data_IF_225338384822
#
_entry.id   IF_225338384822
#
_cell.length_a   1.000
_cell.length_b   1.000
_cell.length_c   1.000
_cell.angle_alpha   90.00
_cell.angle_beta   90.00
_cell.angle_gamma   90.00
#
_symmetry.space_group_name_H-M   'P 1'
#
loop_
_entity.id
_entity.type
_entity.pdbx_description
1 polymer ?
#
# COMPACT_ATOMS: atom_id res chain seq x y z
N UNK A 1 13.99 9.49 -6.98
CA UNK A 1 14.68 10.71 -7.57
C UNK A 1 16.52 10.99 -7.04
N UNK A 2 16.55 10.37 -5.97
CA UNK A 2 18.07 10.22 -5.60
C UNK A 2 18.51 9.21 -5.47
N UNK A 3 18.16 7.95 -6.37
CA UNK A 3 18.54 6.98 -7.11
C UNK A 3 18.99 7.52 -8.67
N UNK A 4 18.29 8.22 -8.95
CA UNK A 4 18.96 8.69 -10.32
C UNK A 4 19.96 9.69 -10.61
N UNK A 5 20.07 10.61 -9.58
CA UNK A 5 21.26 11.23 -9.40
C UNK A 5 22.28 10.24 -8.67
N UNK A 6 22.27 9.75 -8.15
CA UNK A 6 23.83 8.60 -7.65
C UNK A 6 23.99 8.20 -9.26
N UNK A 7 23.16 7.79 -9.65
CA UNK A 7 23.62 6.86 -11.02
C UNK A 7 23.92 7.74 -11.65
N UNK A 8 23.26 8.84 -12.31
CA UNK A 8 23.91 9.77 -12.91
C UNK A 8 25.74 10.53 -12.27
N UNK A 9 25.47 10.52 -11.16
CA UNK A 9 26.86 10.97 -11.08
C UNK A 9 27.73 9.86 -10.51
N UNK A 10 27.86 8.67 -10.68
CA UNK A 10 28.42 7.15 -10.74
C UNK A 10 28.46 6.85 -12.19
N UNK A 11 27.84 6.98 -12.68
CA UNK A 11 28.02 7.19 -14.78
C UNK A 11 29.19 8.07 -15.09
N UNK A 12 29.22 9.77 -14.60
CA UNK A 12 29.85 10.20 -15.00
C UNK A 12 31.44 10.11 -13.87
N UNK A 13 31.50 9.48 -13.44
CA UNK A 13 32.59 9.15 -12.69
C UNK A 13 32.97 7.76 -13.54
N UNK A 14 32.55 7.15 -14.63
CA UNK A 14 32.74 6.23 -15.41
C UNK A 14 32.89 4.78 -14.75
N UNK A 15 32.02 5.23 -13.53
CA UNK A 15 31.31 3.40 -13.38
C UNK A 15 30.67 2.36 -13.74
N UNK A 16 31.37 1.64 -14.40
CA UNK A 16 30.09 0.71 -15.37
C UNK A 16 29.17 0.38 -14.67
N UNK A 17 29.36 0.17 -13.11
CA UNK A 17 28.19 -0.85 -12.39
C UNK A 17 27.54 0.47 -12.44
N UNK A 18 27.05 1.48 -12.66
CA UNK A 18 25.91 2.11 -12.26
C UNK A 18 24.57 1.50 -12.45
N UNK A 19 23.56 1.38 -11.57
CA UNK A 19 22.50 1.08 -11.79
C UNK A 19 21.22 1.49 -12.35
N UNK A 20 20.31 1.25 -13.00
CA UNK A 20 19.49 2.24 -13.99
C UNK A 20 18.63 3.00 -12.59
N UNK A 21 18.35 3.93 -12.21
CA UNK A 21 17.73 4.59 -11.46
C UNK A 21 16.21 4.68 -11.66
N UNK A 22 15.93 3.63 -12.78
CA UNK A 22 14.58 4.31 -13.18
C UNK A 22 13.24 3.17 -13.07
N UNK A 23 12.22 3.61 -12.72
CA UNK A 23 11.31 3.21 -11.83
C UNK A 23 10.84 1.69 -12.40
N UNK A 24 10.97 1.35 -13.85
CA UNK A 24 10.74 -0.03 -14.29
C UNK A 24 11.73 -0.44 -13.82
N UNK A 25 12.92 -0.50 -13.86
CA UNK A 25 14.29 -1.70 -13.65
C UNK A 25 13.79 -2.01 -12.01
N UNK A 26 13.26 -1.87 -11.17
CA UNK A 26 12.90 -2.18 -10.03
C UNK A 26 12.15 -3.40 -10.37
N UNK A 27 10.92 -3.50 -11.03
CA UNK A 27 10.06 -4.94 -11.25
C UNK A 27 11.12 -5.31 -12.20
N UNK A 28 11.52 -5.28 -13.27
CA UNK A 28 12.34 -5.68 -14.49
C UNK A 28 13.42 -6.85 -14.20
N UNK A 29 14.60 -6.19 -13.29
CA UNK A 29 15.13 -6.68 -12.58
C UNK A 29 14.89 -8.02 -11.71
N UNK A 30 13.95 -8.09 -10.82
CA UNK A 30 13.31 -9.03 -10.34
C UNK A 30 12.81 -10.25 -11.13
N UNK A 31 12.26 -10.00 -12.75
CA UNK A 31 11.52 -10.52 -13.88
C UNK A 31 13.06 -11.35 -14.55
N UNK A 32 13.48 -10.42 -14.58
CA UNK A 32 15.03 -11.05 -15.71
C UNK A 32 15.85 -11.93 -14.68
N UNK A 33 16.17 -12.01 -13.14
CA UNK A 33 16.87 -12.43 -12.54
C UNK A 33 16.40 -13.94 -12.21
N UNK A 34 14.58 -14.00 -11.90
CA UNK A 34 13.92 -15.11 -11.75
C UNK A 34 13.15 -15.79 -13.05
N UNK A 35 14.03 -15.25 -14.18
CA UNK A 35 13.50 -16.11 -15.54
C UNK A 35 11.82 -15.78 -15.28
N UNK A 36 11.02 -14.76 -15.09
CA UNK A 36 9.60 -14.53 -15.17
C UNK A 36 9.53 -13.63 -16.44
N UNK A 37 8.07 -14.31 -17.08
CA UNK A 37 7.80 -14.12 -18.25
C UNK A 37 6.37 -12.91 -18.63
N UNK A 38 5.85 -13.52 -17.22
CA UNK A 38 4.23 -12.67 -17.17
C UNK A 38 4.83 -10.95 -17.32
N UNK A 39 3.74 -10.28 -17.18
CA UNK A 39 3.68 -9.07 -16.80
C UNK A 39 4.57 -8.21 -16.17
N UNK A 40 5.43 -6.97 -16.26
CA UNK A 40 6.79 -6.82 -15.65
C UNK A 40 6.26 -5.10 -15.29
N UNK A 41 5.58 -4.95 -14.14
CA UNK A 41 5.36 -3.57 -14.29
C UNK A 41 6.19 -2.85 -12.66
N UNK A 42 6.36 -1.37 -13.05
CA UNK A 42 6.40 -0.45 -11.76
C UNK A 42 5.57 0.40 -11.69
N UNK A 43 4.49 0.28 -10.31
CA UNK A 43 3.37 1.12 -9.89
C UNK A 43 3.74 2.18 -9.13
N UNK A 44 3.42 3.37 -9.78
CA UNK A 44 3.50 5.00 -8.64
C UNK A 44 2.10 5.29 -8.25
N UNK A 45 1.74 5.21 -7.13
CA UNK A 45 0.25 5.86 -6.76
C UNK A 45 0.43 6.31 -5.18
N UNK A 46 1.72 6.72 -5.26
CA UNK A 46 2.00 7.46 -3.81
C UNK A 46 1.90 6.06 -2.59
N UNK A 47 1.13 6.53 -1.77
CA UNK A 47 1.16 5.79 -0.17
C UNK A 47 0.16 4.23 -0.62
N UNK A 48 -0.39 4.05 -2.08
CA UNK A 48 -1.36 3.52 -2.13
C UNK A 48 -0.78 2.27 -3.53
N UNK A 49 0.37 2.08 -3.51
CA UNK A 49 1.09 2.12 -4.61
C UNK A 49 1.08 0.67 -5.09
N UNK A 50 1.93 -0.40 -3.55
CA UNK A 50 1.76 -1.53 -3.01
C UNK A 50 0.10 -2.26 -3.30
N UNK A 51 -0.69 -1.84 -2.74
CA UNK A 51 -2.37 -2.11 -3.22
C UNK A 51 -2.92 -2.05 -4.30
N UNK A 52 -2.08 -1.02 -4.79
CA UNK A 52 -2.43 -1.25 -6.52
C UNK A 52 -1.79 -2.05 -7.21
N UNK A 53 -0.73 -2.34 -6.96
CA UNK A 53 0.20 -2.95 -7.68
C UNK A 53 -0.70 -4.72 -7.44
N UNK A 54 -0.84 -4.80 -5.88
CA UNK A 54 -1.74 -6.07 -5.94
C UNK A 54 -3.10 -6.14 -6.40
N UNK A 55 -3.90 -5.25 -6.28
CA UNK A 55 -4.76 -4.96 -7.22
C UNK A 55 -4.82 -5.83 -8.84
N UNK A 56 -3.31 -5.24 -9.30
CA UNK A 56 -3.10 -5.53 -10.60
C UNK A 56 -2.93 -6.91 -10.94
N UNK A 57 -2.22 -7.62 -9.50
CA UNK A 57 -1.58 -8.42 -9.83
C UNK A 57 -2.95 -9.89 -9.91
N UNK A 58 -4.25 -9.37 -9.04
CA UNK A 58 -5.20 -10.28 -8.66
C UNK A 58 -5.94 -10.18 -9.81
N UNK A 59 -6.30 -9.43 -10.69
CA UNK A 59 -6.81 -8.79 -12.05
C UNK A 59 -5.95 -9.99 -13.13
N UNK A 60 -4.62 -9.69 -13.24
CA UNK A 60 -3.48 -11.08 -14.04
C UNK A 60 -4.13 -12.19 -13.83
N UNK A 61 -4.13 -12.70 -12.19
CA UNK A 61 -4.60 -14.10 -12.14
C UNK A 61 -5.28 -14.84 -12.35
N UNK A 62 -6.88 -13.75 -11.99
CA UNK A 62 -8.24 -13.99 -12.17
C UNK A 62 -8.58 -13.83 -13.53
N UNK A 63 -7.86 -13.02 -14.53
CA UNK A 63 -8.18 -13.36 -15.97
C UNK A 63 -7.37 -14.30 -17.12
N UNK A 64 -6.38 -15.19 -15.99
CA UNK A 64 -5.29 -16.39 -16.32
C UNK A 64 -4.14 -15.90 -17.68
N UNK A 65 -4.11 -14.63 -17.12
CA UNK A 65 -3.00 -13.89 -17.76
C UNK A 65 -1.84 -14.35 -16.99
N UNK A 66 -1.55 -14.70 -15.93
CA UNK A 66 -0.54 -14.84 -15.17
C UNK A 66 -1.22 -15.96 -13.53
N UNK A 67 -0.24 -17.32 -14.02
CA UNK A 67 -0.12 -18.11 -12.74
C UNK A 67 0.07 -18.32 -11.35
N UNK A 68 0.76 -17.20 -11.39
CA UNK A 68 1.12 -16.82 -9.84
C UNK A 68 1.96 -15.49 -10.46
N UNK A 69 1.90 -14.57 -8.99
CA UNK A 69 2.43 -13.25 -9.40
C UNK A 69 3.18 -12.96 -8.15
N UNK A 70 4.22 -12.00 -8.31
CA UNK A 70 5.04 -11.39 -7.06
C UNK A 70 4.66 -10.08 -7.06
N UNK A 71 4.13 -9.76 -6.01
CA UNK A 71 4.01 -8.03 -5.34
C UNK A 71 4.81 -7.89 -5.16
N UNK A 72 5.68 -6.45 -5.08
CA UNK A 72 6.60 -6.23 -4.06
C UNK A 72 6.57 -4.59 -3.74
N UNK A 73 6.74 -4.37 -2.70
CA UNK A 73 6.97 -2.64 -2.38
C UNK A 73 8.12 -2.12 -2.16
N UNK A 74 8.70 -1.11 -2.34
CA UNK A 74 10.17 -0.66 -1.33
C UNK A 74 9.88 0.58 -1.61
N UNK A 75 9.95 0.96 -0.35
CA UNK A 75 10.03 2.77 0.40
C UNK A 75 11.68 2.62 1.36
N UNK A 76 12.82 3.37 0.31
CA UNK A 76 14.03 3.77 1.04
C UNK A 76 14.21 5.57 0.94
N UNK A 77 14.45 5.91 2.20
CA UNK A 77 14.71 7.54 2.34
C UNK A 77 15.94 7.64 1.82
N UNK A 78 16.80 8.31 0.56
CA UNK A 78 17.83 8.72 0.55
C UNK A 78 18.28 9.73 0.11
N UNK A 79 18.94 10.46 1.07
CA UNK A 79 19.00 12.10 1.43
C UNK A 79 17.99 12.69 1.96
N UNK A 80 17.96 14.29 1.81
CA UNK A 80 17.49 15.10 2.46
C UNK A 80 16.48 15.60 1.51
N UNK A 81 16.28 15.54 1.02
CA UNK A 81 15.40 16.55 -0.40
C UNK A 81 13.77 15.71 -0.09
N UNK A 82 13.17 14.25 0.30
CA UNK A 82 12.31 14.16 0.56
C UNK A 82 11.82 14.88 1.88
N UNK A 83 12.52 14.69 2.96
CA UNK A 83 12.44 14.92 4.60
C UNK A 83 11.81 16.69 3.89
N UNK A 84 12.60 16.97 3.91
CA UNK A 84 12.47 18.94 2.97
C UNK A 84 11.14 18.88 2.44
N UNK A 85 10.56 17.95 1.27
CA UNK A 85 9.34 18.24 0.57
C UNK A 85 8.62 17.86 1.75
N UNK A 86 8.44 16.62 2.75
CA UNK A 86 7.58 16.76 3.97
C UNK A 86 6.79 17.93 4.98
N UNK A 87 8.25 18.10 5.23
CA UNK A 87 8.02 19.18 6.26
C UNK A 87 7.38 20.61 5.79
N UNK A 88 8.17 20.95 4.17
CA UNK A 88 7.10 21.81 3.81
C UNK A 88 5.90 21.79 3.80
N UNK A 89 5.29 20.81 4.04
CA UNK A 89 4.14 20.43 3.63
C UNK A 89 3.24 20.22 4.96
N UNK A 90 3.67 20.09 5.94
CA UNK A 90 2.85 19.71 7.19
C UNK A 90 2.82 18.02 7.13
N UNK A 91 3.41 17.37 6.71
CA UNK A 91 3.30 16.26 7.02
C UNK A 91 4.27 15.19 7.77
N UNK A 92 4.91 16.23 8.36
CA UNK A 92 6.01 15.48 9.17
C UNK A 92 5.04 15.80 11.14
N UNK A 93 5.41 14.35 11.39
CA UNK A 93 4.90 14.92 12.72
C UNK A 93 5.70 15.71 13.69
N UNK A 94 5.31 15.96 14.68
CA UNK A 94 5.78 17.31 15.34
C UNK A 94 6.73 16.55 16.39
N UNK A 95 6.04 15.25 17.15
CA UNK A 95 6.88 14.46 18.15
C UNK A 95 7.28 13.04 17.68
N UNK A 96 7.47 12.63 16.45
CA UNK A 96 8.10 12.15 16.02
C UNK A 96 7.53 10.57 16.10
N UNK A 97 6.17 10.65 15.91
CA UNK A 97 5.04 9.58 16.38
C UNK A 97 4.22 9.48 15.59
N UNK A 98 3.35 8.13 14.78
CA UNK A 98 2.07 8.52 13.88
C UNK A 98 1.23 7.97 14.94
N UNK A 99 0.65 8.90 15.39
CA UNK A 99 -0.79 9.16 16.02
C UNK A 99 -1.81 8.17 15.72
N UNK A 100 -1.77 7.24 15.17
CA UNK A 100 -3.28 6.50 14.03
C UNK A 100 -4.03 6.92 15.06
N UNK A 101 -5.36 7.31 14.65
CA UNK A 101 -6.76 7.66 14.96
C UNK A 101 -6.73 8.31 16.89
N UNK A 102 -4.69 8.77 17.26
CA UNK A 102 -4.99 9.24 18.64
C UNK A 102 -5.28 10.90 18.78
N UNK A 103 -5.28 11.44 19.62
CA UNK A 103 -5.30 12.94 20.22
C UNK A 103 -3.99 13.34 19.80
N UNK A 104 -3.49 14.56 19.13
CA UNK A 104 -2.77 15.48 18.97
C UNK A 104 -1.39 14.68 17.80
N UNK A 105 -2.55 13.98 16.73
CA UNK A 105 -1.95 13.75 15.68
C UNK A 105 -1.21 15.00 15.26
N UNK A 106 0.01 15.21 14.59
CA UNK A 106 0.44 16.49 13.81
C UNK A 106 0.79 15.61 12.56
N UNK A 107 0.98 14.42 11.83
CA UNK A 107 1.58 14.38 10.99
C UNK A 107 2.03 12.67 11.21
N UNK A 108 2.81 12.23 10.24
CA UNK A 108 3.36 10.85 10.36
C UNK A 108 5.10 10.76 10.46
N UNK A 109 5.44 9.69 10.86
CA UNK A 109 6.87 9.70 10.42
C UNK A 109 7.32 8.57 9.17
N UNK A 110 8.14 8.90 8.56
CA UNK A 110 8.41 8.10 7.23
C UNK A 110 9.06 6.73 8.03
N UNK A 111 8.93 5.71 7.63
CA UNK A 111 9.33 4.50 7.65
C UNK A 111 10.12 3.75 5.79
N UNK A 112 10.81 3.33 6.24
CA UNK A 112 12.07 2.28 5.59
C UNK A 112 11.15 0.94 5.45
N UNK A 113 11.58 0.39 4.03
CA UNK A 113 11.42 -0.99 4.06
C UNK A 113 10.77 -1.52 2.81
N UNK A 114 11.21 -2.83 2.74
CA UNK A 114 10.57 -3.80 1.46
C UNK A 114 9.63 -5.16 2.22
N UNK A 115 8.86 -4.96 1.07
CA UNK A 115 8.10 -6.61 1.06
C UNK A 115 7.49 -7.16 0.33
N UNK A 116 7.45 -7.91 0.48
CA UNK A 116 7.17 -8.65 -1.33
C UNK A 116 6.10 -10.00 -0.64
N UNK A 117 4.76 -10.23 -1.24
CA UNK A 117 3.89 -11.14 -1.10
C UNK A 117 3.67 -12.40 -2.65
N UNK A 118 3.43 -13.24 -2.54
CA UNK A 118 3.11 -14.58 -3.97
C UNK A 118 2.08 -14.45 -3.96
N UNK A 119 1.10 -14.35 -4.60
CA UNK A 119 -0.56 -14.84 -4.96
C UNK A 119 -0.27 -15.69 -6.14
N UNK A 120 -0.82 -16.66 -5.58
CA UNK A 120 -1.48 -18.04 -6.37
C UNK A 120 -3.02 -17.80 -6.87
N UNK A 121 -3.31 -18.32 -8.04
CA UNK A 121 -5.28 -18.67 -7.83
C UNK A 121 -5.10 -20.17 -6.48
N UNK A 122 -6.32 -19.94 -5.66
CA UNK A 122 -6.36 -20.82 -4.52
C UNK A 122 -6.52 -22.37 -4.86
N UNK A 123 -6.80 -22.96 -6.11
CA UNK A 123 -7.29 -23.97 -6.72
C UNK A 123 -5.75 -24.63 -6.72
N UNK A 124 -5.45 -23.87 -7.25
CA UNK A 124 -3.73 -24.04 -7.89
C UNK A 124 -2.82 -24.12 -6.77
N UNK A 125 -3.10 -23.13 -5.78
CA UNK A 125 -2.35 -23.59 -4.51
C UNK A 125 -2.23 -24.88 -3.37
N UNK A 126 -3.68 -25.04 -3.70
CA UNK A 126 -4.27 -26.03 -3.13
C UNK A 126 -3.74 -27.48 -3.40
N UNK A 127 -4.07 -27.79 -4.75
CA UNK A 127 -3.47 -28.77 -5.59
C UNK A 127 -2.04 -28.78 -5.67
N UNK A 128 -1.00 -27.70 -5.17
CA UNK A 128 0.18 -27.93 -5.27
C UNK A 128 0.85 -27.81 -3.21
N UNK A 129 -0.12 -27.85 -2.72
CA UNK A 129 0.09 -28.29 -1.39
C UNK A 129 0.91 -27.25 -0.69
N UNK A 130 0.62 -25.73 -0.85
CA UNK A 130 1.35 -24.80 -0.78
C UNK A 130 0.83 -24.50 0.64
N UNK A 131 1.66 -23.85 1.27
CA UNK A 131 0.94 -22.96 2.73
C UNK A 131 0.78 -21.88 2.34
N UNK A 132 -0.54 -21.39 2.92
CA UNK A 132 -1.61 -20.72 2.57
C UNK A 132 -2.03 -19.93 3.93
N UNK A 133 -1.33 -18.84 3.81
CA UNK A 133 -1.69 -17.97 4.78
C UNK A 133 -2.73 -16.96 4.61
N UNK A 134 -3.37 -16.76 3.82
CA UNK A 134 -4.55 -15.79 3.93
C UNK A 134 -5.16 -16.09 2.64
N UNK A 135 -5.90 -15.76 1.92
CA UNK A 135 -7.20 -15.70 1.17
C UNK A 135 -7.64 -14.09 0.41
N UNK A 136 -7.53 -13.53 -0.68
CA UNK A 136 -8.28 -12.26 -0.85
C UNK A 136 -9.46 -12.38 -1.65
N UNK A 137 -10.13 -11.79 -0.82
CA UNK A 137 -11.70 -12.29 -1.63
C UNK A 137 -12.57 -10.89 -2.61
N UNK A 138 -11.51 -9.95 -2.44
CA UNK A 138 -11.96 -8.97 -2.76
C UNK A 138 -11.18 -7.93 -2.71
N UNK A 139 -11.04 -7.37 -4.06
CA UNK A 139 -9.86 -6.04 -3.92
C UNK A 139 -10.61 -4.78 -5.29
N UNK A 140 -10.75 -3.41 -5.01
CA UNK A 140 -11.02 -2.37 -5.48
C UNK A 140 -9.93 -1.12 -5.40
N UNK A 141 -10.04 -0.33 -6.49
CA UNK A 141 -9.29 0.92 -6.46
C UNK A 141 -9.88 1.90 -7.23
N UNK A 142 -9.83 3.03 -6.94
CA UNK A 142 -10.85 4.71 -7.31
C UNK A 142 -10.00 5.63 -7.41
N UNK A 143 -10.37 6.62 -7.68
CA UNK A 143 -9.82 8.17 -7.32
C UNK A 143 -10.75 8.79 -6.43
N UNK A 144 -10.39 9.89 -5.61
CA UNK A 144 -10.70 10.36 -5.04
C UNK A 144 -11.81 11.58 -5.26
N UNK A 145 -11.65 12.04 -6.78
CA UNK A 145 -12.03 12.62 -7.58
C UNK A 145 -11.59 14.20 -7.18
N UNK A 146 -12.69 15.32 -7.57
CA UNK A 146 -12.49 16.41 -6.86
C UNK A 146 -12.93 17.08 -5.43
N UNK A 147 -12.08 17.50 -4.78
CA UNK A 147 -12.05 18.11 -3.61
C UNK A 147 -11.86 19.20 -3.63
N UNK A 148 -11.97 19.89 -1.42
CA UNK A 148 -11.09 21.83 -1.54
C UNK A 148 -9.81 21.41 -1.88
N UNK A 149 -8.91 20.57 -2.00
CA UNK A 149 -7.46 20.52 -2.27
C UNK A 149 -7.16 19.41 -2.74
N UNK A 150 -6.07 19.74 -3.56
CA UNK A 150 -5.50 18.67 -4.12
C UNK A 150 -4.71 16.73 -3.08
N UNK A 151 -4.69 17.56 -1.94
CA UNK A 151 -3.99 16.65 -1.09
C UNK A 151 -5.36 15.99 -0.01
N UNK A 152 -6.21 16.80 -0.39
CA UNK A 152 -7.73 16.48 0.71
C UNK A 152 -8.14 15.11 0.84
N UNK A 153 -8.51 13.82 1.19
CA UNK A 153 -9.17 13.26 0.99
C UNK A 153 -10.43 12.88 0.95
N UNK A 154 -10.94 12.56 0.18
CA UNK A 154 -12.71 12.32 0.07
C UNK A 154 -13.25 11.26 0.77
N UNK A 155 -14.19 11.29 1.61
CA UNK A 155 -15.18 10.28 2.64
C UNK A 155 -15.79 9.41 1.72
N UNK A 156 -16.41 9.83 0.55
CA UNK A 156 -17.65 9.43 0.10
C UNK A 156 -16.94 8.41 -0.85
N UNK A 157 -15.68 9.00 -1.80
CA UNK A 157 -15.23 7.83 -2.51
C UNK A 157 -14.35 7.08 -1.92
N UNK A 158 -13.71 6.70 -0.35
CA UNK A 158 -13.29 5.88 0.37
C UNK A 158 -14.42 4.93 0.91
N UNK A 159 -15.82 5.30 1.28
CA UNK A 159 -16.89 4.63 1.55
C UNK A 159 -17.17 3.83 -0.35
N UNK A 160 -17.53 4.53 -0.88
CA UNK A 160 -18.08 3.63 -2.08
C UNK A 160 -16.54 2.53 -2.58
N UNK A 161 -15.44 2.62 -2.26
CA UNK A 161 -14.32 1.90 -2.60
C UNK A 161 -14.56 0.74 -1.94
N UNK A 162 -14.67 0.95 -0.20
CA UNK A 162 -14.71 0.09 0.76
C UNK A 162 -16.08 -0.61 0.16
N UNK A 163 -17.18 -0.01 -0.52
CA UNK A 163 -18.35 -0.92 -0.38
C UNK A 163 -17.98 -1.57 -1.65
N UNK A 164 -17.45 -1.31 -2.99
CA UNK A 164 -17.01 -1.90 -3.68
C UNK A 164 -16.38 -3.16 -3.76
N UNK A 165 -15.63 -3.10 -2.73
CA UNK A 165 -14.35 -3.96 -2.20
C UNK A 165 -15.40 -5.23 -1.83
N UNK A 166 -15.94 -5.20 -0.53
CA UNK A 166 -17.15 -5.65 0.03
C UNK A 166 -18.05 -6.62 -1.08
N UNK A 167 -18.64 -5.80 -1.61
CA UNK A 167 -19.39 -6.21 -3.07
C UNK A 167 -18.61 -7.49 -3.92
N UNK A 168 -17.44 -7.13 -4.32
CA UNK A 168 -16.78 -7.98 -5.26
C UNK A 168 -16.02 -9.25 -4.50
N UNK A 169 -15.82 -8.84 -2.97
CA UNK A 169 -16.28 -10.41 -2.00
C UNK A 169 -16.84 -11.24 -1.84
N UNK A 170 -18.42 -10.67 -2.07
CA UNK A 170 -19.50 -11.57 -1.67
C UNK A 170 -19.21 -11.00 0.22
N UNK A 171 -19.15 -9.94 1.07
CA UNK A 171 -19.35 -10.39 1.86
C UNK A 171 -19.88 -9.37 2.84
N UNK A 172 -20.71 -9.49 3.43
CA UNK A 172 -21.24 -8.04 4.36
C UNK A 172 -20.62 -7.32 5.44
N UNK A 173 -21.00 -6.02 5.77
CA UNK A 173 -20.08 -5.20 6.51
C UNK A 173 -20.49 -5.73 8.10
N UNK A 174 -21.15 -6.36 8.08
CA UNK A 174 -21.02 -7.18 9.35
C UNK A 174 -20.12 -8.23 9.78
N UNK A 175 -19.70 -9.14 8.42
CA UNK A 175 -18.73 -9.97 8.73
C UNK A 175 -17.22 -9.75 8.62
N UNK A 176 -16.70 -8.46 9.07
CA UNK A 176 -15.76 -8.07 8.74
C UNK A 176 -15.41 -7.56 10.39
N UNK A 177 -14.56 -8.35 11.21
CA UNK A 177 -13.89 -8.32 12.45
C UNK A 177 -12.81 -7.38 12.43
N UNK A 178 -11.88 -7.06 11.60
CA UNK A 178 -10.88 -6.28 11.49
C UNK A 178 -10.55 -5.16 10.34
N UNK A 179 -10.17 -4.31 10.18
CA UNK A 179 -10.22 -3.06 10.03
C UNK A 179 -8.43 -2.48 9.39
N UNK A 180 -7.86 -2.89 8.77
CA UNK A 180 -6.48 -2.33 8.80
C UNK A 180 -6.48 -1.15 7.86
N UNK A 181 -6.45 -0.05 8.97
CA UNK A 181 -6.68 1.33 8.62
C UNK A 181 -5.63 1.90 7.57
N UNK A 182 -5.67 3.03 7.28
CA UNK A 182 -4.24 4.34 6.61
C UNK A 182 -3.91 5.11 7.60
N UNK A 183 -4.31 5.41 8.66
CA UNK A 183 -4.24 5.99 9.73
C UNK A 183 -2.75 6.29 10.11
N UNK A 184 -2.64 7.96 9.14
CA UNK A 184 -1.53 8.49 9.18
C UNK A 184 -1.36 9.68 10.46
N UNK A 185 -1.96 9.56 11.43
CA UNK A 185 -2.05 10.50 12.42
C UNK A 185 -2.04 11.84 12.02
N UNK A 186 -2.56 12.35 11.16
CA UNK A 186 -2.63 13.81 10.59
C UNK A 186 -4.38 14.47 10.99
N UNK A 187 -4.25 15.51 11.49
CA UNK A 187 -5.32 16.22 11.96
C UNK A 187 -6.34 15.95 10.89
N UNK A 188 -6.28 15.84 9.61
CA UNK A 188 -7.52 15.80 8.51
C UNK A 188 -7.76 14.52 7.90
N UNK A 189 -6.81 13.82 8.08
CA UNK A 189 -6.71 12.41 6.86
C UNK A 189 -7.58 11.62 8.14
N UNK A 190 -7.38 11.26 9.14
CA UNK A 190 -7.57 10.05 9.89
C UNK A 190 -9.22 10.45 10.67
N UNK A 191 -9.76 11.49 10.69
CA UNK A 191 -11.22 12.06 10.66
C UNK A 191 -11.74 11.70 9.54
N UNK A 192 -11.51 11.89 8.23
CA UNK A 192 -12.14 11.42 7.09
C UNK A 192 -12.02 10.05 6.74
N UNK A 193 -10.83 9.41 7.47
CA UNK A 193 -10.88 8.02 7.01
C UNK A 193 -12.11 7.57 8.14
N UNK A 194 -11.92 7.42 9.37
CA UNK A 194 -12.94 7.54 10.42
C UNK A 194 -14.34 7.65 9.84
N UNK A 195 -14.76 9.00 9.10
CA UNK A 195 -16.24 8.94 8.55
C UNK A 195 -16.58 8.00 7.58
N UNK A 196 -15.62 7.80 6.51
CA UNK A 196 -15.86 6.92 5.57
C UNK A 196 -16.05 5.45 6.16
N UNK A 197 -15.11 4.95 7.02
CA UNK A 197 -15.58 3.73 7.67
C UNK A 197 -16.79 3.75 8.63
N UNK A 198 -17.15 4.70 9.15
CA UNK A 198 -18.78 4.96 9.87
C UNK A 198 -19.65 4.56 8.69
N UNK A 199 -19.56 5.21 7.94
CA UNK A 199 -20.48 5.85 6.51
C UNK A 199 -21.00 3.93 6.17
N UNK A 200 -19.75 3.32 5.83
CA UNK A 200 -19.36 1.80 5.43
C UNK A 200 -20.24 1.01 6.63
N UNK A 201 -19.94 1.15 7.47
CA UNK A 201 -20.14 0.22 8.42
C UNK A 201 -21.80 0.19 9.51
N UNK A 202 -21.78 1.56 9.00
CA UNK A 202 -23.71 1.88 9.71
C UNK A 202 -24.63 1.04 9.94
N UNK A 203 -25.25 0.42 10.47
CA UNK A 203 -25.97 -0.84 10.73
C UNK A 203 -25.79 -1.84 10.79
N UNK A 204 -24.79 -1.88 10.44
CA UNK A 204 -24.15 -3.43 10.26
C UNK A 204 -24.27 -4.53 11.82
N UNK A 205 -24.84 -3.50 12.73
CA UNK A 205 -24.93 -4.87 14.35
C UNK A 205 -24.09 -5.09 14.57
N UNK A 206 -22.78 -5.14 13.59
CA UNK A 206 -21.39 -6.19 14.85
C UNK A 206 -20.55 -4.76 14.89
N UNK A 207 -19.93 -5.37 16.27
CA UNK A 207 -18.24 -4.03 16.14
C UNK A 207 -16.93 -4.79 15.45
N UNK A 208 -16.21 -3.89 15.08
CA UNK A 208 -15.31 -3.96 13.94
C UNK A 208 -14.05 -3.44 14.49
N UNK A 209 -12.86 -3.89 14.62
CA UNK A 209 -11.90 -3.47 15.43
C UNK A 209 -11.00 -2.98 14.49
N UNK A 210 -10.21 -1.87 14.69
CA UNK A 210 -9.49 -0.88 13.76
C UNK A 210 -8.30 -0.45 13.86
N UNK A 211 -7.25 -0.70 13.93
CA UNK A 211 -5.95 -0.09 13.80
C UNK A 211 -5.18 0.19 13.13
N UNK A 212 -3.46 0.75 12.70
CA UNK A 212 -2.76 1.04 11.67
C UNK A 212 -1.64 0.23 12.36
N UNK A 213 -0.78 -0.48 11.59
CA UNK A 213 0.90 -0.61 11.69
C UNK A 213 1.66 0.57 11.83
N UNK A 214 1.03 1.41 11.72
CA UNK A 214 1.89 3.24 11.04
C UNK A 214 2.55 3.51 12.34
N UNK A 215 1.49 3.33 13.63
CA UNK A 215 1.80 3.51 14.91
C UNK A 215 3.06 2.73 15.29
N UNK A 216 3.44 1.88 14.50
CA UNK A 216 4.89 1.07 15.14
C UNK A 216 5.80 0.99 14.38
N UNK A 217 5.81 1.08 13.34
CA UNK A 217 7.04 1.24 12.22
C UNK A 217 7.11 2.25 11.41
N UNK A 218 6.34 3.40 11.61
CA UNK A 218 5.91 4.26 10.88
C UNK A 218 5.03 3.66 9.95
N UNK A 219 4.95 5.08 8.84
CA UNK A 219 4.47 5.22 7.29
C UNK A 219 5.61 4.61 6.08
N UNK A 220 5.41 3.32 5.66
CA UNK A 220 6.54 3.03 5.30
C UNK A 220 5.99 3.28 3.33
N UNK A 221 5.11 4.48 3.14
CA UNK A 221 4.38 4.70 1.88
C UNK A 221 4.47 4.14 0.95
N UNK A 222 5.00 3.78 -0.01
CA UNK A 222 4.37 3.10 -1.56
C UNK A 222 4.58 1.20 -0.96
N UNK A 223 5.52 1.25 0.29
CA UNK A 223 5.36 0.09 0.66
C UNK A 223 4.14 -0.31 1.90
N UNK A 224 3.55 0.59 2.49
CA UNK A 224 2.67 0.75 3.71
C UNK A 224 1.67 -0.40 3.66
N UNK A 225 1.19 -0.41 2.29
CA UNK A 225 -0.34 -1.74 2.52
C UNK A 225 -0.14 -2.75 2.20
N UNK A 226 1.49 -3.08 1.51
CA UNK A 226 1.90 -4.60 1.77
C UNK A 226 2.10 -4.86 3.48
N UNK A 227 2.57 -3.71 4.44
CA UNK A 227 3.36 -3.92 5.49
C UNK A 227 1.98 -4.33 6.29
N UNK A 228 0.87 -3.50 6.18
CA UNK A 228 -0.54 -3.68 6.85
C UNK A 228 -1.25 -5.06 6.81
N UNK A 229 -0.97 -5.53 5.37
CA UNK A 229 -1.72 -6.98 5.20
C UNK A 229 -0.74 -7.67 5.37
N UNK A 230 0.47 -7.66 5.67
CA UNK A 230 1.64 -8.87 6.30
C UNK A 230 0.92 -8.66 7.74
N UNK A 231 0.43 -7.53 8.70
CA UNK A 231 0.46 -7.46 9.74
C UNK A 231 -1.05 -8.33 10.19
N UNK A 232 -1.84 -7.69 9.15
CA UNK A 232 -2.76 -9.05 9.00
C UNK A 232 -2.54 -10.19 9.06
N UNK A 233 -2.34 -10.42 8.19
CA UNK A 233 -1.82 -12.02 8.21
C UNK A 233 -1.30 -13.06 9.05
N UNK A 234 -0.35 -11.93 9.88
CA UNK A 234 0.38 -12.35 11.43
C UNK A 234 -0.07 -12.40 12.16
N UNK A 235 -1.38 -11.70 12.29
CA UNK A 235 -2.53 -11.65 13.53
C UNK A 235 -3.80 -12.66 13.77
N UNK A 236 -3.59 -13.07 12.23
CA UNK A 236 -4.82 -14.58 11.80
C UNK A 236 -4.16 -15.84 12.53
#
# INVERSE_FOLDING_TARGET
QPYVELGARARAADNENATSGLLYSIANRVSYVCGFTGPSLAVDTACSSSLTALHLACQSLHTGESDLALVGGVNLTMGETKSHFLAKNNFLSSDARCRSFGADGTGYVPGEGVATLVLQPLAAAQAEGRNIYGQILGSAINHGGKTNGYTVPNPKAQSALIQRALDKAGCAANRIDYVEAHGTGTELGDPIEINALTETFRGSGSSCAIGSVKSNIGHLEATAGLAGIIKVVMQM
#
